data_IF_239238775278
#
_entry.id   IF_239238775278
#
_cell.length_a   1.000
_cell.length_b   1.000
_cell.length_c   1.000
_cell.angle_alpha   90.00
_cell.angle_beta   90.00
_cell.angle_gamma   90.00
#
_symmetry.space_group_name_H-M   'P 1'
#
loop_
_entity.id
_entity.type
_entity.pdbx_description
1 polymer ?
#
# COMPACT_ATOMS: atom_id res chain seq x y z
N UNK A 1 22.13 3.52 12.38
CA UNK A 1 22.61 2.68 11.13
C UNK A 1 24.01 3.44 11.32
N UNK A 2 24.86 2.01 10.63
CA UNK A 2 26.17 2.59 10.06
C UNK A 2 26.40 3.64 9.07
N UNK A 3 27.70 3.88 8.66
CA UNK A 3 28.12 5.00 7.68
C UNK A 3 27.85 4.78 5.90
N UNK A 4 27.53 3.36 5.72
CA UNK A 4 27.27 2.71 4.51
C UNK A 4 25.65 2.58 4.81
N UNK A 5 24.96 2.24 5.26
CA UNK A 5 23.46 2.13 5.66
C UNK A 5 23.31 3.61 5.58
N UNK A 6 23.86 4.95 5.88
CA UNK A 6 23.60 6.04 6.01
C UNK A 6 23.62 6.74 4.67
N UNK A 7 24.98 6.40 3.98
CA UNK A 7 25.13 6.54 2.54
C UNK A 7 23.91 5.45 1.31
N UNK A 8 23.76 4.62 1.83
CA UNK A 8 22.73 3.94 0.69
C UNK A 8 21.13 4.75 1.28
N UNK A 9 20.94 5.24 2.25
CA UNK A 9 20.04 6.18 2.64
C UNK A 9 20.09 7.30 1.44
N UNK A 10 20.81 8.03 2.00
CA UNK A 10 20.99 9.08 1.29
C UNK A 10 20.81 8.49 -0.59
N UNK A 11 21.73 7.74 -0.93
CA UNK A 11 21.24 7.61 -2.42
C UNK A 11 19.68 7.01 -3.10
N UNK A 12 19.23 6.39 -1.93
CA UNK A 12 17.61 6.38 -2.42
C UNK A 12 16.97 7.59 -2.53
N UNK A 13 17.42 8.25 -1.34
CA UNK A 13 16.30 9.87 -0.90
C UNK A 13 16.41 10.65 -2.24
N UNK A 14 17.69 10.94 -2.56
CA UNK A 14 18.32 11.26 -4.14
C UNK A 14 17.84 11.48 -5.17
N UNK A 15 17.49 9.59 -5.14
CA UNK A 15 17.14 9.36 -6.65
C UNK A 15 15.38 9.46 -6.26
N UNK A 16 14.44 9.85 -5.03
CA UNK A 16 13.55 9.87 -5.16
C UNK A 16 12.93 11.50 -5.37
N UNK A 17 14.25 12.62 -5.03
CA UNK A 17 13.89 14.16 -5.00
C UNK A 17 14.68 14.19 -6.66
N UNK A 18 15.20 14.06 -7.12
CA UNK A 18 15.46 13.82 -8.84
C UNK A 18 14.32 13.26 -9.56
N UNK A 19 13.28 12.37 -9.37
CA UNK A 19 12.65 11.62 -9.72
C UNK A 19 13.10 10.31 -10.61
N UNK A 20 14.56 10.04 -10.05
CA UNK A 20 15.17 8.48 -10.63
C UNK A 20 14.67 7.30 -10.40
N UNK A 21 13.59 7.43 -9.27
CA UNK A 21 13.07 6.62 -8.30
C UNK A 21 12.19 4.92 -8.61
N UNK A 22 12.11 4.14 -8.65
CA UNK A 22 11.54 2.87 -9.15
C UNK A 22 11.38 2.18 -7.90
N UNK A 23 10.53 1.20 -8.22
CA UNK A 23 9.58 0.07 -7.49
C UNK A 23 10.74 -0.59 -6.49
N UNK A 24 12.28 -0.83 -7.13
CA UNK A 24 13.09 -1.65 -6.65
C UNK A 24 13.78 -0.19 -5.40
N UNK A 25 14.33 0.56 -6.19
CA UNK A 25 14.22 1.89 -5.15
C UNK A 25 13.61 2.30 -4.10
N UNK A 26 12.28 1.65 -4.06
CA UNK A 26 10.98 2.23 -2.77
C UNK A 26 11.18 0.76 -1.49
N UNK A 27 11.68 -0.41 -2.57
CA UNK A 27 11.98 -1.53 -1.78
C UNK A 27 13.12 -1.01 -0.57
N UNK A 28 14.12 -0.96 -0.93
CA UNK A 28 15.39 -0.84 -0.58
C UNK A 28 15.65 0.90 0.80
N UNK A 29 14.44 1.62 0.03
CA UNK A 29 14.39 2.68 0.56
C UNK A 29 13.75 2.27 1.89
N UNK A 30 12.51 1.48 2.01
CA UNK A 30 11.78 1.19 2.88
C UNK A 30 12.31 0.41 4.20
N UNK A 31 13.49 -0.43 3.89
CA UNK A 31 14.07 -1.40 4.31
C UNK A 31 15.72 -0.19 5.11
N UNK A 32 16.35 1.02 5.14
CA UNK A 32 17.09 1.27 5.74
C UNK A 32 16.40 2.26 6.18
N UNK A 33 15.08 2.54 6.22
CA UNK A 33 14.45 4.29 6.79
C UNK A 33 13.52 3.34 7.86
N UNK A 34 13.16 1.87 8.09
CA UNK A 34 12.24 1.23 9.09
C UNK A 34 13.65 1.40 10.40
N UNK A 35 14.56 1.16 10.17
CA UNK A 35 15.36 1.38 11.37
C UNK A 35 15.69 2.56 12.06
N UNK A 36 15.19 3.74 11.95
CA UNK A 36 15.34 5.05 11.83
C UNK A 36 13.76 5.63 12.76
N UNK A 37 12.70 4.67 12.01
CA UNK A 37 11.44 4.53 12.24
C UNK A 37 11.10 4.58 13.92
N UNK A 38 10.05 5.37 14.58
CA UNK A 38 9.05 5.33 16.20
C UNK A 38 8.91 3.82 15.80
N UNK A 39 8.42 3.03 16.80
CA UNK A 39 7.88 1.62 17.04
C UNK A 39 6.61 1.35 16.31
N UNK A 40 5.98 2.70 16.52
CA UNK A 40 4.33 2.66 16.18
C UNK A 40 4.26 3.74 14.87
N UNK A 41 5.29 3.92 14.54
CA UNK A 41 5.23 4.87 13.06
C UNK A 41 4.57 4.19 11.56
N UNK A 42 3.94 4.46 11.53
CA UNK A 42 3.22 4.08 9.54
C UNK A 42 4.24 3.96 8.81
N UNK A 43 5.42 4.64 8.82
CA UNK A 43 6.27 4.46 8.09
C UNK A 43 7.05 2.88 8.14
N UNK A 44 7.23 2.97 9.40
CA UNK A 44 7.78 1.63 10.22
C UNK A 44 6.49 0.08 9.97
N UNK A 45 5.44 0.57 9.98
CA UNK A 45 4.47 -0.36 9.53
C UNK A 45 4.40 -0.94 8.33
N UNK A 46 4.20 0.22 7.38
CA UNK A 46 4.49 0.28 6.14
C UNK A 46 5.58 -0.75 5.27
N UNK A 47 6.73 -0.43 6.10
CA UNK A 47 7.99 -1.63 5.75
C UNK A 47 7.78 -2.99 6.48
N UNK A 48 7.40 -2.98 7.62
CA UNK A 48 6.95 -4.37 8.06
C UNK A 48 6.60 -4.79 7.13
N UNK A 49 4.90 -4.37 6.79
CA UNK A 49 4.58 -5.29 6.03
C UNK A 49 5.05 -5.68 4.45
N UNK A 50 5.89 -4.38 3.82
CA UNK A 50 6.48 -4.78 2.65
C UNK A 50 7.48 -6.10 2.91
N UNK A 51 8.24 -6.09 4.09
CA UNK A 51 9.41 -6.98 4.65
C UNK A 51 9.01 -8.42 5.29
N UNK A 52 7.79 -8.57 5.73
CA UNK A 52 7.20 -9.77 6.02
C UNK A 52 5.93 -10.28 5.55
N UNK A 53 5.70 -10.23 4.43
CA UNK A 53 4.13 -10.50 3.62
C UNK A 53 3.98 -11.42 4.09
N UNK A 54 4.90 -12.90 4.08
CA UNK A 54 4.24 -14.16 4.53
C UNK A 54 3.48 -14.02 6.13
N UNK A 55 4.16 -13.08 7.12
CA UNK A 55 3.79 -13.29 8.33
C UNK A 55 2.53 -12.51 8.84
N UNK A 56 2.07 -11.87 8.13
CA UNK A 56 0.85 -11.26 8.04
C UNK A 56 0.70 -11.00 9.18
N UNK A 57 1.39 -9.70 10.01
CA UNK A 57 1.03 -8.98 11.29
C UNK A 57 1.12 -7.65 11.62
N UNK A 58 0.51 -6.81 12.31
CA UNK A 58 0.30 -5.57 12.75
C UNK A 58 -0.56 -4.80 12.12
N UNK A 59 -0.64 -3.26 12.34
CA UNK A 59 -1.90 -2.66 12.41
C UNK A 59 -2.69 -2.83 11.44
N UNK A 60 -1.71 -2.77 9.90
CA UNK A 60 -2.00 -3.28 8.35
C UNK A 60 -3.52 -4.48 8.71
N UNK A 61 -2.62 -5.64 8.84
CA UNK A 61 -3.92 -6.31 9.22
C UNK A 61 -5.27 -6.11 10.47
N UNK A 62 -4.54 -6.00 11.30
CA UNK A 62 -5.94 -5.42 12.14
C UNK A 62 -6.57 -4.66 11.30
N UNK A 63 -6.33 -3.01 10.63
CA UNK A 63 -7.36 -3.19 9.65
C UNK A 63 -8.18 -3.44 8.83
N UNK A 64 -7.60 -4.54 8.11
CA UNK A 64 -8.22 -5.38 6.93
C UNK A 64 -8.90 -6.45 7.77
N UNK A 65 -8.74 -6.71 8.83
CA UNK A 65 -9.79 -7.75 9.45
C UNK A 65 -11.06 -7.24 9.91
N UNK A 66 -10.65 -5.62 10.72
CA UNK A 66 -11.70 -4.62 11.48
C UNK A 66 -12.78 -4.42 10.33
N UNK A 67 -11.96 -4.32 9.00
CA UNK A 67 -12.70 -3.55 7.84
C UNK A 67 -13.99 -4.81 7.27
N UNK A 68 -13.37 -5.87 7.30
CA UNK A 68 -13.88 -7.19 6.85
C UNK A 68 -15.42 -7.74 7.62
N UNK A 69 -14.94 -7.40 9.47
CA UNK A 69 -15.91 -7.59 10.23
C UNK A 69 -16.94 -6.58 9.53
N UNK A 70 -16.77 -5.12 9.60
CA UNK A 70 -17.95 -4.50 9.29
C UNK A 70 -18.66 -5.17 7.99
N UNK A 71 -18.28 -5.76 6.96
CA UNK A 71 -19.17 -6.32 5.75
C UNK A 71 -19.45 -7.82 6.16
N UNK A 72 -19.32 -8.61 7.78
CA UNK A 72 -19.75 -9.25 7.96
C UNK A 72 -20.67 -9.07 8.73
N UNK A 73 -21.41 -7.44 9.19
CA UNK A 73 -21.99 -7.15 10.03
C UNK A 73 -23.65 -6.36 9.03
N UNK A 74 -23.37 -6.56 7.56
CA UNK A 74 -24.07 -5.84 6.46
C UNK A 74 -25.58 -6.41 6.35
N UNK A 75 -26.40 -5.38 6.63
CA UNK A 75 -27.81 -6.35 6.92
C UNK A 75 -28.53 -6.38 8.08
N UNK A 76 -27.57 -6.56 9.46
CA UNK A 76 -27.39 -6.09 10.51
C UNK A 76 -27.79 -4.63 11.59
N UNK A 77 -27.05 -3.94 11.04
CA UNK A 77 -26.85 -1.99 11.12
C UNK A 77 -27.43 -1.50 10.08
N UNK A 78 -28.46 -0.65 10.48
CA UNK A 78 -28.85 0.79 9.29
C UNK A 78 -27.61 1.51 8.89
N UNK A 79 -26.56 1.46 9.55
CA UNK A 79 -25.57 2.84 9.14
C UNK A 79 -24.65 2.22 8.08
N UNK A 80 -24.78 3.24 6.69
CA UNK A 80 -23.37 3.33 5.82
C UNK A 80 -22.31 3.03 6.94
N UNK A 81 -21.84 1.76 6.20
CA UNK A 81 -20.26 1.55 6.19
C UNK A 81 -19.59 1.95 5.06
N UNK A 82 -18.40 3.11 6.06
CA UNK A 82 -17.24 3.53 5.55
C UNK A 82 -15.97 3.03 5.75
N UNK A 83 -15.24 2.68 5.24
CA UNK A 83 -13.78 2.17 4.80
C UNK A 83 -12.62 3.37 4.43
N UNK A 84 -12.00 4.02 5.43
CA UNK A 84 -11.08 5.18 5.50
C UNK A 84 -9.92 4.01 4.85
N UNK A 85 -8.79 5.00 4.18
CA UNK A 85 -7.37 3.92 3.81
C UNK A 85 -6.71 3.91 5.54
N UNK A 86 -5.77 2.89 6.05
CA UNK A 86 -5.39 2.68 6.85
C UNK A 86 -4.61 3.17 7.44
N UNK A 87 -3.29 4.11 6.85
CA UNK A 87 -2.70 5.80 6.74
C UNK A 87 -3.19 6.93 5.88
N UNK A 88 -3.05 8.13 5.93
CA UNK A 88 -3.63 9.21 5.13
C UNK A 88 -2.14 9.32 4.83
N UNK A 89 -2.76 10.42 3.49
CA UNK A 89 -1.58 10.84 2.90
C UNK A 89 -0.61 11.58 4.08
N UNK A 90 -1.49 12.72 4.60
CA UNK A 90 -0.88 13.47 5.89
C UNK A 90 -0.23 12.77 6.85
N UNK A 91 -0.46 11.49 7.11
CA UNK A 91 0.12 11.00 8.14
C UNK A 91 1.41 10.49 7.87
N UNK A 92 1.21 9.61 6.64
CA UNK A 92 2.44 9.16 5.80
C UNK A 92 3.53 10.41 5.58
N UNK A 93 3.29 11.33 5.20
CA UNK A 93 4.16 12.58 4.57
C UNK A 93 4.52 13.02 6.27
N UNK A 94 3.63 12.91 7.46
CA UNK A 94 3.76 13.58 8.72
C UNK A 94 4.95 12.60 9.02
N UNK A 95 5.38 11.60 9.49
CA UNK A 95 5.88 10.79 9.82
C UNK A 95 7.42 10.45 9.24
N UNK A 96 6.96 10.27 7.59
CA UNK A 96 8.14 10.11 6.80
C UNK A 96 9.36 11.62 6.69
N UNK A 97 8.94 12.81 6.64
CA UNK A 97 9.72 13.70 6.86
C UNK A 97 10.13 14.14 8.42
N UNK A 98 9.34 13.18 9.04
CA UNK A 98 10.17 13.34 10.84
C UNK A 98 11.18 12.55 10.34
N UNK A 99 10.73 11.45 10.15
CA UNK A 99 12.36 10.87 10.27
C UNK A 99 13.39 11.22 9.21
N UNK A 100 12.88 11.25 8.03
CA UNK A 100 14.14 12.04 7.13
C UNK A 100 14.86 13.10 7.97
N UNK A 101 13.97 14.26 8.45
CA UNK A 101 15.08 15.06 9.51
C UNK A 101 15.47 14.71 10.05
N UNK A 102 14.85 13.50 11.21
CA UNK A 102 16.18 12.75 12.16
C UNK A 102 17.39 12.42 11.48
N UNK A 103 17.47 11.95 10.21
CA UNK A 103 18.40 11.31 9.66
C UNK A 103 19.19 12.72 8.65
N UNK A 104 18.88 14.32 9.27
CA UNK A 104 19.32 15.26 8.36
C UNK A 104 19.25 15.26 6.67
N UNK A 105 18.22 14.69 6.10
CA UNK A 105 17.81 14.59 5.11
C UNK A 105 16.38 15.80 4.84
N UNK A 106 16.52 16.51 3.80
CA UNK A 106 15.26 17.66 3.68
C UNK A 106 14.02 16.95 3.74
N UNK A 107 12.74 17.42 3.74
CA UNK A 107 11.67 17.29 4.05
C UNK A 107 11.38 17.18 2.54
N UNK A 108 10.47 16.03 1.86
CA UNK A 108 9.79 15.61 0.87
C UNK A 108 8.56 16.45 0.56
N UNK A 109 8.55 16.73 -0.86
CA UNK A 109 7.46 17.89 -1.22
C UNK A 109 6.42 16.66 -1.56
N UNK A 110 4.94 16.98 -1.97
CA UNK A 110 3.99 16.26 -2.35
C UNK A 110 3.80 15.53 -2.81
N UNK A 111 4.70 15.54 -4.44
CA UNK A 111 5.05 14.87 -5.78
C UNK A 111 5.95 13.63 -5.45
N UNK A 112 7.13 13.77 -4.39
CA UNK A 112 8.06 12.41 -4.10
C UNK A 112 7.33 12.08 -2.92
N UNK A 113 6.33 12.36 -2.52
CA UNK A 113 5.72 11.36 -1.59
C UNK A 113 4.73 10.42 -1.62
N UNK A 114 4.02 11.39 -3.05
CA UNK A 114 2.56 10.24 -3.62
C UNK A 114 3.91 9.23 -4.92
N UNK A 115 5.29 9.73 -4.59
CA UNK A 115 6.24 8.43 -5.93
C UNK A 115 6.29 7.39 -4.54
N UNK A 116 6.67 7.78 -3.89
CA UNK A 116 6.78 6.48 -2.44
C UNK A 116 5.61 5.76 -2.29
N UNK A 117 4.95 6.83 -1.99
CA UNK A 117 3.20 5.88 -1.54
C UNK A 117 3.17 5.17 -3.05
N UNK A 118 3.11 5.31 -3.85
CA UNK A 118 3.12 4.85 -5.54
C UNK A 118 3.43 3.44 -5.73
N UNK A 119 5.13 3.53 -5.25
CA UNK A 119 5.84 2.72 -4.83
C UNK A 119 5.27 1.28 -4.40
N UNK A 120 4.74 1.93 -3.15
CA UNK A 120 5.25 0.84 -1.59
C UNK A 120 3.32 -0.06 -2.41
N UNK A 121 1.99 0.77 -3.04
CA UNK A 121 1.28 0.30 -3.45
C UNK A 121 1.74 -1.08 -4.26
N UNK A 122 2.40 -0.71 -5.29
CA UNK A 122 2.96 -1.51 -6.53
C UNK A 122 3.64 -2.57 -5.96
N UNK A 123 4.42 -2.43 -5.04
CA UNK A 123 4.94 -3.65 -3.91
C UNK A 123 4.70 -4.52 -3.44
N UNK A 124 3.16 -3.91 -2.97
CA UNK A 124 2.29 -4.29 -2.19
C UNK A 124 1.29 -5.09 -2.65
N UNK A 125 1.39 -5.28 -4.16
CA UNK A 125 0.33 -5.89 -4.99
C UNK A 125 -0.07 -7.26 -5.04
N UNK A 126 -0.78 -8.26 -4.99
CA UNK A 126 -0.73 -9.39 -5.54
C UNK A 126 -0.36 -10.10 -3.75
N UNK A 127 -0.45 -9.83 -2.45
CA UNK A 127 0.32 -9.90 -1.18
C UNK A 127 -1.09 -10.95 -0.86
N UNK A 128 -0.87 -12.13 -0.26
CA UNK A 128 -1.88 -13.01 0.31
C UNK A 128 -2.45 -12.92 1.70
N UNK A 129 -4.08 -12.73 1.73
CA UNK A 129 -4.47 -12.60 2.95
C UNK A 129 -4.81 -13.45 3.50
N UNK A 130 -4.24 -14.09 4.92
CA UNK A 130 -4.40 -15.49 5.44
C UNK A 130 -5.40 -14.96 6.38
N UNK A 131 -5.57 -16.03 7.09
CA UNK A 131 -6.44 -16.41 8.37
C UNK A 131 -5.87 -17.47 9.10
N UNK A 132 -5.28 -17.87 10.17
CA UNK A 132 -5.43 -18.49 11.08
C UNK A 132 -6.14 -19.60 11.63
N UNK A 133 -6.77 -20.88 10.67
CA UNK A 133 -7.61 -21.58 11.39
C UNK A 133 -7.52 -22.40 12.94
N UNK A 134 -8.20 -21.70 13.77
CA UNK A 134 -8.10 -22.02 14.92
C UNK A 134 -8.86 -23.35 15.57
N UNK A 135 -7.52 -24.08 16.23
CA UNK A 135 -6.98 -25.66 15.90
C UNK A 135 -6.27 -26.52 14.99
N UNK A 136 -5.72 -25.36 14.12
CA UNK A 136 -5.02 -26.24 12.55
C UNK A 136 -3.83 -25.15 12.53
N UNK A 137 -2.74 -26.19 12.26
CA UNK A 137 -1.32 -25.83 12.19
C UNK A 137 -1.25 -25.30 10.58
N UNK A 138 -2.48 -25.29 9.49
CA UNK A 138 -2.61 -24.39 8.79
C UNK A 138 -3.15 -23.13 8.44
N UNK A 139 -2.50 -22.14 7.85
CA UNK A 139 -3.44 -20.86 7.48
C UNK A 139 -4.25 -21.06 6.00
N UNK A 140 -5.23 -20.40 6.14
CA UNK A 140 -6.51 -20.31 4.91
C UNK A 140 -5.96 -18.91 4.46
N UNK A 141 -6.18 -19.12 3.21
CA UNK A 141 -6.13 -17.77 2.40
C UNK A 141 -7.63 -17.42 1.95
N UNK A 142 -8.22 -16.02 2.47
CA UNK A 142 -9.49 -15.24 1.99
C UNK A 142 -9.69 -14.67 1.43
N UNK A 143 -8.77 -14.34 1.23
CA UNK A 143 -8.26 -12.95 -0.22
C UNK A 143 -7.00 -12.64 -0.36
N UNK A 144 -6.76 -11.52 -1.01
CA UNK A 144 -5.29 -10.80 -1.77
C UNK A 144 -5.71 -9.49 -1.71
N UNK A 145 -4.53 -8.60 -1.80
CA UNK A 145 -4.14 -7.35 -2.02
C UNK A 145 -4.02 -7.06 -3.51
N UNK A 146 -4.69 -5.97 -4.38
CA UNK A 146 -4.51 -5.86 -5.34
C UNK A 146 -3.97 -4.55 -6.25
N UNK A 147 -3.58 -4.06 -7.26
CA UNK A 147 -3.28 -2.83 -7.57
C UNK A 147 -4.42 -2.19 -8.54
N UNK A 148 -4.69 -1.22 -8.37
CA UNK A 148 -6.10 -0.94 -8.92
C UNK A 148 -5.53 0.63 -9.07
N UNK A 149 -6.47 1.42 -10.56
CA UNK A 149 -6.17 2.66 -10.60
C UNK A 149 -7.43 3.06 -11.40
N UNK A 150 -7.33 4.34 -11.29
CA UNK A 150 -8.39 5.07 -11.95
C UNK A 150 -7.76 6.39 -12.60
N UNK A 151 -8.73 7.45 -12.96
CA UNK A 151 -8.48 8.25 -13.75
C UNK A 151 -7.92 9.38 -12.65
N UNK A 152 -8.17 9.12 -11.03
CA UNK A 152 -7.64 10.39 -10.17
C UNK A 152 -6.60 9.32 -9.23
N UNK A 153 -6.20 8.43 -9.42
CA UNK A 153 -5.93 7.69 -7.85
C UNK A 153 -5.26 6.47 -8.16
N UNK A 154 -4.21 5.82 -7.75
CA UNK A 154 -3.87 4.48 -7.75
C UNK A 154 -3.79 3.91 -6.07
N UNK A 155 -4.49 2.63 -6.20
CA UNK A 155 -5.14 2.09 -4.95
C UNK A 155 -4.50 0.82 -4.29
N UNK A 156 -4.66 0.53 -3.50
CA UNK A 156 -4.24 -0.97 -2.89
C UNK A 156 -5.39 -0.95 -2.18
N UNK A 157 -5.84 -1.96 -3.12
CA UNK A 157 -7.09 -2.64 -3.06
C UNK A 157 -7.21 -3.97 -1.96
N UNK A 158 -7.96 -4.22 -1.11
CA UNK A 158 -8.17 -5.57 -0.44
C UNK A 158 -9.82 -6.19 -1.46
N UNK A 159 -9.15 -7.24 -1.76
CA UNK A 159 -10.26 -8.39 -1.98
C UNK A 159 -10.18 -9.67 -0.63
N UNK A 160 -11.53 -9.88 0.16
CA UNK A 160 -11.48 -10.80 0.76
C UNK A 160 -13.21 -11.92 0.29
N UNK A 161 -13.07 -12.63 0.92
CA UNK A 161 -13.84 -13.31 1.55
C UNK A 161 -14.80 -13.03 2.72
N UNK A 162 -16.70 -12.74 2.74
CA UNK A 162 -16.67 -12.60 4.00
C UNK A 162 -18.31 -13.39 4.01
N UNK A 163 -18.46 -13.86 5.41
CA UNK A 163 -19.32 -14.72 5.09
C UNK A 163 -20.51 -13.84 6.00
N UNK A 164 -21.72 -13.50 4.89
CA UNK A 164 -23.40 -12.89 5.70
C UNK A 164 -24.09 -13.83 6.46
N UNK A 165 -24.66 -13.81 7.28
CA UNK A 165 -25.64 -14.42 8.21
C UNK A 165 -24.97 -15.93 8.00
N UNK A 166 -24.17 -16.41 8.16
CA UNK A 166 -23.41 -17.74 7.99
C UNK A 166 -23.73 -19.13 7.10
N UNK A 167 -24.29 -18.08 5.96
CA UNK A 167 -25.15 -19.17 4.86
C UNK A 167 -24.05 -18.73 3.40
N UNK A 168 -24.12 -17.31 3.08
CA UNK A 168 -23.69 -16.60 2.11
C UNK A 168 -22.48 -16.13 2.10
N UNK A 169 -21.42 -16.65 1.36
CA UNK A 169 -19.82 -16.14 0.93
C UNK A 169 -19.74 -15.32 -0.11
N UNK A 170 -19.46 -14.50 0.30
CA UNK A 170 -18.92 -12.82 -0.94
C UNK A 170 -18.07 -12.29 -1.05
N UNK A 171 -17.05 -11.99 -1.99
CA UNK A 171 -16.18 -11.24 -1.75
C UNK A 171 -16.52 -9.96 -1.80
N UNK A 172 -15.58 -9.26 -0.79
CA UNK A 172 -16.08 -7.54 -1.13
C UNK A 172 -14.51 -6.64 -1.15
N UNK A 173 -14.61 -5.76 -1.68
CA UNK A 173 -13.34 -5.17 -2.15
C UNK A 173 -13.24 -3.98 -1.64
N UNK A 174 -12.19 -3.14 -1.00
CA UNK A 174 -12.14 -1.68 -0.07
C UNK A 174 -11.06 -1.44 -0.24
N UNK A 175 -10.02 -0.03 -0.01
CA UNK A 175 -9.23 0.58 -0.37
C UNK A 175 -8.09 0.47 1.05
N UNK A 176 -7.07 0.08 0.88
CA UNK A 176 -6.12 -0.16 1.89
C UNK A 176 -5.15 1.46 1.95
N UNK A 177 -5.17 1.62 0.47
CA UNK A 177 -3.51 2.42 0.42
C UNK A 177 -4.04 3.22 -0.59
N UNK A 178 -4.06 4.98 -0.74
CA UNK A 178 -4.25 5.46 -2.17
C UNK A 178 -2.79 6.35 -2.31
N UNK A 179 -2.71 6.75 -3.96
CA UNK A 179 -1.92 7.84 -3.96
C UNK A 179 -2.80 8.66 -5.29
N UNK A 180 -2.21 9.75 -5.54
CA UNK A 180 -2.86 10.08 -6.74
C UNK A 180 -2.30 9.54 -7.89
N UNK A 181 -2.65 9.40 -8.84
CA UNK A 181 -2.15 8.82 -10.37
C UNK A 181 -2.07 10.28 -10.96
N UNK A 182 -0.90 10.54 -11.37
CA UNK A 182 0.06 11.07 -11.54
C UNK A 182 0.87 10.97 -12.79
N UNK A 183 0.62 9.46 -13.51
CA UNK A 183 1.86 8.24 -13.78
C UNK A 183 0.93 8.16 -15.28
N UNK A 184 -0.08 7.67 -15.12
CA UNK A 184 -1.14 7.19 -16.53
C UNK A 184 -2.34 7.58 -16.96
N UNK A 185 -2.35 8.00 -17.79
CA UNK A 185 -3.81 8.74 -18.58
C UNK A 185 -4.40 7.50 -18.87
N UNK A 186 -5.56 7.12 -17.33
CA UNK A 186 -6.67 6.67 -17.46
C UNK A 186 -8.02 6.66 -17.43
N UNK A 187 -8.23 6.45 -18.84
CA UNK A 187 -9.82 6.56 -19.35
C UNK A 187 -11.31 6.23 -18.20
N UNK A 188 -11.40 7.26 -17.45
CA UNK A 188 -12.68 7.11 -16.64
C UNK A 188 -13.69 6.31 -16.91
N UNK A 189 -14.05 4.69 -15.89
CA UNK A 189 -14.82 3.76 -16.40
C UNK A 189 -16.68 4.05 -17.13
N UNK A 190 -16.55 5.11 -15.60
CA UNK A 190 -17.91 5.32 -15.23
C UNK A 190 -18.26 6.85 -14.58
N UNK A 191 -19.06 7.63 -14.37
CA UNK A 191 -19.68 8.41 -13.55
C UNK A 191 -18.87 8.59 -12.27
N UNK A 192 -18.40 8.12 -11.59
CA UNK A 192 -17.30 7.84 -10.14
C UNK A 192 -16.09 7.89 -10.59
N UNK A 193 -15.46 6.90 -11.64
CA UNK A 193 -14.40 7.16 -11.39
C UNK A 193 -14.26 5.72 -11.23
N UNK A 194 -14.89 4.53 -11.31
CA UNK A 194 -14.49 3.03 -10.45
C UNK A 194 -13.25 2.52 -11.05
N UNK A 195 -12.01 2.01 -10.31
CA UNK A 195 -10.70 1.81 -10.64
C UNK A 195 -10.77 0.86 -11.43
N UNK A 196 -9.87 0.71 -12.61
CA UNK A 196 -8.96 -1.01 -12.94
C UNK A 196 -8.96 -1.39 -12.15
N UNK A 197 -9.17 -3.07 -11.88
CA UNK A 197 -8.26 -3.88 -10.83
C UNK A 197 -7.99 -4.97 -11.62
N UNK A 198 -6.21 -5.14 -11.14
CA UNK A 198 -5.21 -5.93 -11.55
C UNK A 198 -5.12 -7.39 -10.99
N UNK A 199 -6.01 -7.94 -11.42
CA UNK A 199 -6.21 -9.52 -10.44
C UNK A 199 -5.06 -10.57 -11.19
N UNK A 200 -4.90 -11.06 -11.67
CA UNK A 200 -3.80 -11.47 -12.69
C UNK A 200 -2.66 -11.05 -13.25
N UNK A 201 -2.37 -9.83 -13.08
CA UNK A 201 -1.24 -8.88 -13.73
C UNK A 201 -0.38 -8.19 -12.64
N UNK A 202 0.74 -8.11 -12.92
CA UNK A 202 1.75 -7.61 -12.12
C UNK A 202 2.13 -6.02 -12.60
N UNK A 203 1.89 -5.11 -11.57
CA UNK A 203 1.91 -3.54 -12.56
C UNK A 203 3.19 -3.31 -11.75
N UNK A 204 4.26 -2.83 -12.71
CA UNK A 204 5.36 -2.30 -12.18
C UNK A 204 5.40 -0.91 -12.37
N UNK A 205 6.32 -0.04 -11.20
CA UNK A 205 6.59 1.14 -11.02
C UNK A 205 8.09 1.24 -11.83
N UNK A 206 8.19 1.68 -12.86
CA UNK A 206 9.63 2.05 -13.66
C UNK A 206 10.04 3.51 -13.46
N UNK A 207 10.65 3.72 -13.69
CA UNK A 207 12.09 5.08 -14.16
C UNK A 207 12.06 4.90 -15.43
N UNK A 208 11.93 5.54 -16.20
CA UNK A 208 11.94 5.72 -17.73
C UNK A 208 12.45 7.31 -18.29
N UNK A 209 13.65 7.34 -18.26
CA UNK A 209 14.06 8.85 -19.02
C UNK A 209 13.51 9.93 -17.68
N UNK A 210 13.77 9.71 -16.63
CA UNK A 210 13.48 10.33 -15.40
C UNK A 210 12.07 10.73 -15.10
N UNK A 211 11.16 10.20 -15.36
CA UNK A 211 10.08 10.26 -14.94
C UNK A 211 9.31 8.97 -14.51
N UNK A 212 8.84 9.12 -13.93
CA UNK A 212 7.92 7.91 -13.28
C UNK A 212 6.69 6.92 -13.75
N UNK A 213 6.51 6.13 -14.26
CA UNK A 213 5.75 5.33 -15.52
C UNK A 213 4.86 4.22 -14.59
N UNK A 214 3.77 3.99 -14.70
CA UNK A 214 3.47 2.74 -14.61
C UNK A 214 3.45 1.35 -15.40
N UNK A 215 4.09 0.59 -15.49
CA UNK A 215 3.97 -0.54 -16.76
C UNK A 215 2.49 -1.37 -16.67
N UNK A 216 1.21 -0.96 -17.13
CA UNK A 216 0.27 -2.70 -17.33
C UNK A 216 0.37 -3.28 -18.21
N UNK A 217 0.18 -4.31 -17.96
CA UNK A 217 0.42 -5.32 -18.84
C UNK A 217 -0.60 -5.47 -19.77
N UNK A 218 0.24 -5.60 -21.35
CA UNK A 218 -0.73 -5.62 -22.30
C UNK A 218 -1.12 -4.28 -22.92
N UNK A 219 -0.60 -3.42 -22.95
CA UNK A 219 0.13 -1.78 -23.08
C UNK A 219 1.16 -1.89 -24.18
#
# INVERSE_FOLDING_TARGET
MDIKEQALLKHYYDKLCDGTFDEKDGYAFLLLIRSQCDKNSCIRELADFVMQRDRYDGHIKEHIFTSRKKFEQIGKTKAAIRINDVFTFKEIKSELNKTLADCQLAVLNNEEINAFITSVISILQQVKIMVDEDGSAASREIGKLFFAVSQKQIILMAEIEVSQNFLKKTNVVFPVLTANNNYADIKKQDRFDTPYLFVDEVVEIMNHEGKLEISIPGE
#
